data_IF_694597230157
#
_entry.id   IF_694597230157
#
_cell.length_a   1.000
_cell.length_b   1.000
_cell.length_c   1.000
_cell.angle_alpha   90.00
_cell.angle_beta   90.00
_cell.angle_gamma   90.00
#
_symmetry.space_group_name_H-M   'P 1'
#
loop_
_entity.id
_entity.type
_entity.pdbx_description
1 polymer ?
#
# COMPACT_ATOMS: atom_id res chain seq x y z
N UNK A 1 -11.57 13.32 1.99
CA UNK A 1 -11.04 11.87 2.05
C UNK A 1 -10.06 11.65 2.42
N UNK A 2 -8.71 12.00 1.67
CA UNK A 2 -7.92 11.77 1.61
C UNK A 2 -7.26 11.84 2.59
N UNK A 3 -7.38 13.06 3.52
CA UNK A 3 -6.54 13.35 4.53
C UNK A 3 -7.23 12.87 5.69
N UNK A 4 -8.71 12.51 5.63
CA UNK A 4 -9.30 11.43 7.10
C UNK A 4 -8.38 10.22 7.11
N UNK A 5 -7.52 9.52 6.13
CA UNK A 5 -7.44 8.28 5.96
C UNK A 5 -5.47 8.57 6.49
N UNK A 6 -5.23 9.38 6.18
CA UNK A 6 -3.41 9.70 6.04
C UNK A 6 -2.77 9.21 5.21
N UNK A 7 -3.48 9.84 3.69
CA UNK A 7 -2.83 9.32 2.22
C UNK A 7 -2.88 10.07 1.96
N UNK A 8 -2.29 11.52 2.30
CA UNK A 8 -2.19 12.59 0.99
C UNK A 8 -0.75 12.72 0.84
N UNK A 9 -0.40 11.87 1.21
CA UNK A 9 1.42 11.69 0.31
C UNK A 9 1.53 11.06 -1.13
N UNK A 10 -0.12 10.48 -0.95
CA UNK A 10 -0.05 8.96 -2.17
C UNK A 10 -0.94 9.83 -3.37
N UNK A 11 -0.05 10.18 -4.42
CA UNK A 11 -0.48 10.71 -5.69
C UNK A 11 -1.94 10.27 -6.01
N UNK A 12 -2.39 8.64 -5.88
CA UNK A 12 -3.41 8.61 -6.46
C UNK A 12 -5.12 8.91 -5.74
N UNK A 13 -4.76 9.77 -4.15
CA UNK A 13 -5.55 10.24 -3.50
C UNK A 13 -5.17 11.80 -3.32
N UNK A 14 -4.01 12.43 -4.25
CA UNK A 14 -4.12 14.01 -3.70
C UNK A 14 -4.91 14.67 -4.52
N UNK A 15 -5.48 15.46 -4.23
CA UNK A 15 -6.20 16.53 -4.90
C UNK A 15 -5.61 17.16 -6.30
N UNK A 16 -6.55 17.84 -6.84
CA UNK A 16 -5.84 18.21 -8.70
C UNK A 16 -5.63 19.54 -8.05
N UNK A 17 -4.30 19.85 -8.41
CA UNK A 17 -3.08 21.40 -7.88
C UNK A 17 -2.10 21.20 -8.33
N UNK A 18 -1.30 21.97 -7.70
CA UNK A 18 0.01 21.99 -8.24
C UNK A 18 1.20 20.90 -7.77
N UNK A 19 0.90 20.74 -6.27
CA UNK A 19 1.28 19.61 -5.82
C UNK A 19 1.35 18.28 -6.58
N UNK A 20 -0.02 17.88 -7.08
CA UNK A 20 -0.19 16.54 -7.74
C UNK A 20 0.49 16.91 -9.01
N UNK A 21 0.23 18.26 -10.28
CA UNK A 21 0.63 18.28 -11.01
C UNK A 21 2.42 17.95 -11.15
N UNK A 22 2.91 18.50 -10.36
CA UNK A 22 4.34 18.25 -9.83
C UNK A 22 4.71 16.62 -9.57
N UNK A 23 3.65 15.91 -9.23
CA UNK A 23 3.86 14.74 -8.85
C UNK A 23 3.87 13.83 -9.96
N UNK A 24 3.12 13.85 -10.77
CA UNK A 24 2.51 13.34 -11.70
C UNK A 24 3.39 13.72 -12.92
N UNK A 25 4.38 15.09 -13.22
CA UNK A 25 5.28 14.71 -13.94
C UNK A 25 6.33 14.26 -13.29
N UNK A 26 6.77 14.17 -12.01
CA UNK A 26 8.08 13.09 -12.28
C UNK A 26 7.68 11.80 -12.14
N UNK A 27 6.54 11.33 -11.85
CA UNK A 27 6.37 9.71 -12.09
C UNK A 27 6.12 9.97 -13.93
N UNK A 28 4.94 10.90 -14.48
CA UNK A 28 5.95 10.51 -16.44
C UNK A 28 7.02 10.32 -16.66
N UNK A 29 8.27 11.09 -16.27
CA UNK A 29 8.90 11.06 -16.61
C UNK A 29 9.73 9.75 -16.31
N UNK A 30 9.56 9.05 -15.26
CA UNK A 30 10.44 7.67 -14.96
C UNK A 30 9.84 6.86 -15.55
N UNK A 31 8.07 6.61 -15.48
CA UNK A 31 7.37 5.50 -16.18
C UNK A 31 6.47 5.85 -16.96
N UNK A 32 6.85 6.77 -17.87
CA UNK A 32 5.84 6.43 -19.32
C UNK A 32 6.79 5.47 -20.07
N UNK A 33 5.85 5.25 -21.33
CA UNK A 33 6.36 3.65 -21.82
C UNK A 33 7.28 3.29 -22.38
N UNK A 34 8.30 4.28 -22.64
CA UNK A 34 9.60 4.70 -23.55
C UNK A 34 10.77 4.11 -22.16
N UNK A 35 10.33 5.25 -21.09
CA UNK A 35 11.46 5.10 -19.91
C UNK A 35 11.15 4.16 -19.26
N UNK A 36 9.95 3.12 -19.19
CA UNK A 36 9.79 1.83 -18.48
C UNK A 36 10.40 0.72 -18.72
N UNK A 37 10.95 0.96 -19.85
CA UNK A 37 11.44 -0.31 -20.92
C UNK A 37 13.43 -0.59 -20.21
N UNK A 38 13.76 0.55 -19.87
CA UNK A 38 14.91 0.23 -19.10
C UNK A 38 14.64 -0.73 -17.62
N UNK A 39 13.18 -0.85 -17.23
CA UNK A 39 13.68 -1.72 -16.60
C UNK A 39 13.16 -3.27 -16.63
N UNK A 40 13.07 -3.72 -17.96
CA UNK A 40 12.90 -4.69 -17.77
C UNK A 40 13.74 -5.80 -17.96
N UNK A 41 15.17 -5.37 -17.31
CA UNK A 41 16.09 -6.92 -17.14
C UNK A 41 15.86 -6.54 -15.59
N UNK A 42 15.15 -5.64 -14.53
CA UNK A 42 14.75 -6.04 -13.20
C UNK A 42 13.85 -6.67 -13.66
N UNK A 43 12.37 -6.81 -14.25
CA UNK A 43 11.30 -7.41 -14.24
C UNK A 43 11.42 -8.83 -14.55
N UNK A 44 12.49 -8.72 -15.71
CA UNK A 44 13.10 -10.54 -15.99
C UNK A 44 13.71 -11.61 -15.14
N UNK A 45 15.00 -10.52 -14.35
CA UNK A 45 15.37 -10.96 -13.23
C UNK A 45 13.88 -11.75 -12.28
N UNK A 46 13.35 -10.54 -11.57
CA UNK A 46 12.58 -11.01 -10.99
C UNK A 46 11.39 -12.05 -11.70
N UNK A 47 10.85 -12.00 -12.52
CA UNK A 47 9.82 -12.79 -13.12
C UNK A 47 11.05 -14.38 -12.98
N UNK A 48 12.47 -14.39 -13.50
CA UNK A 48 12.56 -15.79 -13.19
C UNK A 48 12.62 -16.51 -11.81
N UNK A 49 12.74 -15.93 -10.78
CA UNK A 49 12.89 -15.83 -9.25
C UNK A 49 11.27 -16.26 -8.45
N UNK A 50 9.97 -15.96 -9.21
CA UNK A 50 8.57 -15.76 -9.79
C UNK A 50 8.26 -17.57 -10.37
N UNK A 51 9.46 -17.78 -11.67
CA UNK A 51 9.19 -18.91 -12.37
C UNK A 51 9.61 -20.05 -11.44
N UNK A 52 10.60 -20.14 -10.61
CA UNK A 52 11.43 -21.08 -9.82
C UNK A 52 10.75 -21.41 -8.65
N UNK A 53 9.88 -20.19 -8.22
CA UNK A 53 9.22 -20.06 -7.18
C UNK A 53 7.96 -21.40 -7.61
N UNK A 54 7.35 -21.03 -8.49
CA UNK A 54 5.72 -21.75 -9.24
C UNK A 54 6.42 -23.20 -9.74
N UNK A 55 7.24 -23.59 -9.91
CA UNK A 55 7.69 -24.67 -10.08
C UNK A 55 7.96 -25.75 -8.97
N UNK A 56 8.62 -25.17 -8.14
CA UNK A 56 8.99 -26.07 -6.29
C UNK A 56 7.11 -25.95 -5.47
N UNK A 57 6.35 -24.74 -5.70
CA UNK A 57 4.91 -24.45 -4.80
C UNK A 57 3.96 -23.91 -5.82
N UNK A 58 3.41 -24.84 -7.12
CA UNK A 58 2.35 -24.08 -7.29
C UNK A 58 1.26 -23.64 -7.02
N UNK A 59 1.01 -23.90 -5.78
CA UNK A 59 -0.62 -23.25 -5.08
C UNK A 59 -0.70 -22.23 -4.72
N UNK A 60 0.77 -21.90 -4.29
CA UNK A 60 1.33 -20.48 -3.60
C UNK A 60 1.42 -19.38 -4.78
N UNK A 61 1.01 -19.31 -5.85
CA UNK A 61 1.04 -18.61 -7.11
C UNK A 61 0.33 -17.05 -6.80
N UNK A 62 -0.35 -16.96 -5.73
CA UNK A 62 -0.81 -15.42 -5.48
C UNK A 62 0.41 -15.29 -4.58
N UNK A 63 0.88 -15.84 -3.72
CA UNK A 63 1.64 -15.08 -3.07
C UNK A 63 3.00 -14.57 -4.06
N UNK A 64 3.13 -15.62 -4.76
CA UNK A 64 4.79 -15.53 -5.33
C UNK A 64 4.16 -14.29 -6.58
N UNK A 65 2.80 -14.16 -7.03
CA UNK A 65 2.97 -12.86 -8.11
C UNK A 65 2.59 -11.55 -6.86
N UNK A 66 2.69 -11.42 -5.64
CA UNK A 66 2.15 -10.57 -4.68
C UNK A 66 3.84 -9.51 -4.10
N UNK A 67 4.89 -11.04 -4.34
CA UNK A 67 5.94 -10.38 -3.83
C UNK A 67 7.27 -10.15 -5.30
N UNK A 68 6.67 -10.72 -6.42
CA UNK A 68 7.00 -10.23 -7.65
C UNK A 68 6.86 -8.87 -8.14
N UNK A 69 5.58 -8.16 -7.47
CA UNK A 69 4.85 -6.62 -7.48
C UNK A 69 5.71 -5.99 -6.44
N UNK A 70 6.22 -5.93 -5.24
CA UNK A 70 6.99 -5.42 -4.36
C UNK A 70 7.87 -5.72 -5.03
N UNK A 71 8.92 -6.99 -5.59
CA UNK A 71 10.16 -7.24 -5.85
C UNK A 71 10.86 -5.91 -6.66
N UNK A 72 9.62 -5.60 -7.77
CA UNK A 72 10.24 -5.27 -8.97
C UNK A 72 9.84 -3.57 -8.52
N UNK A 73 9.20 -3.02 -7.57
CA UNK A 73 8.87 -1.79 -7.45
C UNK A 73 9.59 -1.53 -6.27
N UNK A 74 10.10 -2.31 -5.28
CA UNK A 74 11.45 -2.22 -4.56
C UNK A 74 12.79 -1.92 -5.23
N UNK A 75 13.04 -2.65 -5.72
CA UNK A 75 14.51 -3.05 -7.55
C UNK A 75 14.84 -1.77 -7.70
N UNK A 76 13.35 -1.20 -8.61
CA UNK A 76 13.29 -0.17 -9.08
C UNK A 76 13.15 1.70 -8.73
N UNK A 77 12.92 1.56 -7.61
CA UNK A 77 12.40 2.28 -6.83
C UNK A 77 13.18 2.98 -5.80
N UNK A 78 13.73 2.34 -5.12
CA UNK A 78 14.85 2.31 -4.03
C UNK A 78 16.15 1.36 -4.41
N UNK A 79 16.26 0.57 -5.20
CA UNK A 79 17.45 0.23 -5.56
C UNK A 79 17.61 -0.94 -4.61
N UNK A 80 16.65 -1.43 -4.10
CA UNK A 80 16.84 -2.60 -2.87
C UNK A 80 16.29 -3.96 -3.30
N UNK A 81 17.24 -4.60 -2.97
CA UNK A 81 16.90 -6.27 -3.38
C UNK A 81 16.47 -6.80 -2.76
N UNK A 82 14.97 -7.22 -2.54
CA UNK A 82 13.74 -7.71 -1.58
C UNK A 82 14.69 -9.43 -1.75
N UNK A 83 14.47 -9.76 0.05
CA UNK A 83 14.79 -11.21 0.15
C UNK A 83 14.20 -12.17 -0.23
N UNK A 84 14.46 -13.53 -0.48
CA UNK A 84 13.49 -14.47 -1.12
C UNK A 84 11.99 -14.95 0.17
N UNK A 85 12.38 -14.82 1.53
CA UNK A 85 11.86 -15.20 2.70
C UNK A 85 11.54 -13.80 3.42
N UNK A 86 10.60 -13.48 3.78
CA UNK A 86 10.06 -12.53 4.91
C UNK A 86 10.68 -11.41 4.86
N UNK A 87 10.86 -10.97 3.88
CA UNK A 87 11.24 -9.56 3.31
C UNK A 87 10.08 -8.73 4.37
N UNK A 88 10.41 -7.71 5.10
CA UNK A 88 9.67 -6.46 6.00
C UNK A 88 8.74 -6.52 4.72
N UNK A 89 9.61 -5.79 3.81
CA UNK A 89 8.98 -4.93 3.03
C UNK A 89 7.76 -5.37 1.93
N UNK A 90 7.86 -6.73 2.09
CA UNK A 90 6.87 -7.56 1.45
C UNK A 90 5.74 -7.01 2.19
N UNK A 91 5.89 -7.42 3.43
CA UNK A 91 4.75 -7.70 4.76
C UNK A 91 4.13 -6.41 4.80
N UNK A 92 4.86 -5.70 4.54
CA UNK A 92 4.71 -3.76 4.59
C UNK A 92 3.75 -3.42 3.60
N UNK A 93 3.96 -4.00 2.48
CA UNK A 93 3.55 -3.68 1.04
C UNK A 93 1.98 -4.48 0.90
N UNK A 94 2.27 -5.59 1.12
CA UNK A 94 1.00 -6.08 1.61
C UNK A 94 -0.18 -5.71 3.04
N UNK A 95 0.21 -5.42 3.79
CA UNK A 95 -0.51 -5.03 4.78
C UNK A 95 -0.99 -3.49 4.80
N UNK A 96 -0.18 -2.60 3.93
CA UNK A 96 -0.44 -1.56 3.17
C UNK A 96 -1.57 -1.55 2.66
N UNK A 97 -1.79 -2.53 1.22
CA UNK A 97 -2.97 -2.64 0.13
C UNK A 97 -3.74 -2.80 0.82
N UNK A 98 -4.30 -4.32 1.61
CA UNK A 98 -5.15 -4.54 2.28
C UNK A 98 -5.96 -3.67 3.44
N UNK A 99 -5.22 -2.46 4.24
CA UNK A 99 -5.79 -1.52 4.83
C UNK A 99 -6.18 -0.84 3.44
N UNK A 100 -5.69 -0.21 2.43
CA UNK A 100 -6.17 0.70 1.81
C UNK A 100 -7.41 0.00 0.80
N UNK A 101 -7.75 -0.96 0.68
CA UNK A 101 -8.97 -1.67 -0.02
C UNK A 101 -9.53 -2.19 1.45
N UNK A 102 -9.81 -2.07 2.42
CA UNK A 102 -10.33 -1.98 3.70
C UNK A 102 -11.23 -0.56 3.83
N UNK A 103 -10.05 0.09 3.49
CA UNK A 103 -10.77 1.69 3.70
C UNK A 103 -12.20 2.52 2.30
N UNK A 104 -12.06 1.53 1.78
CA UNK A 104 -13.24 1.12 0.47
C UNK A 104 -14.16 0.65 0.71
N UNK A 105 -14.10 -0.07 2.22
CA UNK A 105 -15.78 -0.59 1.98
C UNK A 105 -16.54 0.01 2.45
N UNK A 106 -17.88 -0.03 2.48
CA UNK A 106 -19.26 0.89 2.54
C UNK A 106 -19.35 0.61 4.15
N UNK A 107 -19.01 -0.05 5.12
CA UNK A 107 -18.96 0.03 7.01
C UNK A 107 -18.21 1.31 6.85
N UNK A 108 -16.65 1.86 6.27
CA UNK A 108 -15.64 2.44 6.40
C UNK A 108 -16.64 4.01 5.85
N UNK A 109 -17.20 3.68 5.07
CA UNK A 109 -17.50 4.81 4.42
C UNK A 109 -19.07 5.72 5.80
N UNK A 110 -19.90 4.57 5.88
CA UNK A 110 -20.47 5.02 7.35
C UNK A 110 -20.26 5.85 8.04
N UNK A 111 -19.00 5.59 9.26
CA UNK A 111 -18.04 6.35 10.28
C UNK A 111 -17.38 7.16 9.59
N UNK A 112 -17.47 7.59 8.20
CA UNK A 112 -16.88 8.59 7.87
C UNK A 112 -17.71 10.12 7.55
N UNK A 113 -19.62 9.54 7.40
CA UNK A 113 -20.55 9.79 6.85
C UNK A 113 -20.75 10.45 7.91
N UNK A 114 -20.92 9.66 9.28
CA UNK A 114 -21.83 10.39 10.86
C UNK A 114 -20.49 10.26 11.54
N UNK A 115 -19.52 11.62 11.49
CA UNK A 115 -19.03 11.75 12.65
C UNK A 115 -18.99 11.77 14.30
N UNK A 116 -20.17 11.72 14.38
CA UNK A 116 -21.29 11.72 15.95
C UNK A 116 -20.65 10.16 16.30
N UNK A 117 -20.53 9.32 15.34
CA UNK A 117 -20.15 7.68 15.98
C UNK A 117 -18.66 7.90 16.46
N UNK A 118 -17.55 8.84 15.93
CA UNK A 118 -16.52 8.97 16.54
C UNK A 118 -16.20 9.31 18.10
N UNK A 119 -17.46 9.86 18.78
CA UNK A 119 -17.59 11.01 20.01
C UNK A 119 -18.26 9.69 20.80
N UNK A 120 -19.11 8.18 20.30
CA UNK A 120 -19.57 7.35 21.21
C UNK A 120 -18.88 6.15 22.01
N UNK A 121 -19.23 6.62 23.42
CA UNK A 121 -18.32 5.94 24.48
C UNK A 121 -18.75 4.36 24.25
N UNK A 122 -17.17 3.84 24.82
CA UNK A 122 -17.12 2.40 24.79
C UNK A 122 -17.89 1.00 25.49
N UNK A 123 -18.79 1.75 25.94
CA UNK A 123 -19.54 1.10 27.02
C UNK A 123 -21.27 1.00 26.92
N UNK A 124 -21.68 1.37 25.33
CA UNK A 124 -23.33 1.64 24.80
C UNK A 124 -23.74 0.42 24.36
N UNK A 125 -24.46 -0.31 24.47
CA UNK A 125 -25.30 -1.83 23.92
C UNK A 125 -25.15 -1.27 22.05
N UNK A 126 -24.49 -1.94 21.11
CA UNK A 126 -24.53 -1.72 19.77
C UNK A 126 -23.33 -0.75 19.28
N UNK A 127 -22.33 -0.87 20.58
CA UNK A 127 -20.69 -0.59 19.97
C UNK A 127 -19.85 -1.39 19.45
N UNK A 128 -20.39 -2.08 18.15
CA UNK A 128 -19.27 -2.99 17.86
C UNK A 128 -18.63 -2.37 16.67
N UNK A 129 -19.14 -0.87 16.12
CA UNK A 129 -18.44 -0.42 15.34
C UNK A 129 -16.96 0.29 16.02
N UNK A 130 -16.92 0.05 16.66
CA UNK A 130 -15.44 0.64 17.80
C UNK A 130 -13.98 -0.17 17.61
N UNK A 131 -14.63 -1.43 16.60
CA UNK A 131 -13.29 -2.16 16.20
C UNK A 131 -12.83 -1.88 14.80
N UNK A 132 -13.99 -0.85 14.11
CA UNK A 132 -12.91 -0.10 13.05
C UNK A 132 -12.46 0.96 13.50
N UNK A 133 -12.69 1.86 14.66
CA UNK A 133 -11.91 3.23 15.42
C UNK A 133 -10.97 2.86 15.82
N UNK A 134 -10.69 1.34 16.34
CA UNK A 134 -9.37 1.39 17.01
C UNK A 134 -8.41 0.95 16.38
N UNK A 135 -8.76 0.49 15.23
CA UNK A 135 -7.89 -0.05 13.77
C UNK A 135 -7.14 1.31 13.32
N UNK A 136 -8.30 2.37 13.36
CA UNK A 136 -7.83 3.75 12.77
C UNK A 136 -6.90 4.53 13.85
N UNK A 137 -6.33 4.36 14.94
CA UNK A 137 -5.34 4.96 15.75
C UNK A 137 -4.31 3.95 15.96
N UNK A 138 -4.13 3.30 15.62
CA UNK A 138 -2.88 1.80 14.76
C UNK A 138 -2.68 2.08 13.58
N UNK A 139 -3.51 2.69 12.54
CA UNK A 139 -3.12 2.86 11.49
C UNK A 139 -2.32 4.16 11.05
N UNK A 140 -2.63 5.47 11.67
CA UNK A 140 -1.68 6.21 11.61
C UNK A 140 -0.47 6.17 12.52
N UNK A 141 -0.74 5.48 13.67
CA UNK A 141 0.97 5.09 14.27
C UNK A 141 1.62 4.13 13.69
N UNK A 142 1.36 2.87 13.48
CA UNK A 142 1.80 2.22 12.26
C UNK A 142 2.19 2.89 11.37
N UNK A 143 1.84 3.37 10.30
CA UNK A 143 2.40 3.71 9.17
C UNK A 143 3.36 5.20 9.19
N UNK A 144 3.02 5.95 10.06
CA UNK A 144 3.45 7.10 10.64
C UNK A 144 5.18 7.17 11.42
N UNK A 145 4.81 6.26 12.58
CA UNK A 145 5.91 6.17 13.71
C UNK A 145 7.04 5.32 13.10
N UNK A 146 7.12 4.06 11.99
CA UNK A 146 8.07 3.54 11.92
C UNK A 146 8.88 3.26 10.10
N UNK A 147 9.64 4.26 10.11
CA UNK A 147 10.34 3.54 8.86
C UNK A 147 10.00 4.55 7.13
N UNK A 148 10.42 5.76 7.83
CA UNK A 148 11.32 6.54 6.52
C UNK A 148 11.63 7.89 6.78
N UNK A 149 12.33 7.39 8.16
CA UNK A 149 14.16 8.45 8.19
C UNK A 149 15.29 7.89 7.23
N UNK A 150 15.32 8.48 6.74
CA UNK A 150 16.68 8.41 6.31
C UNK A 150 17.36 9.41 7.03
#
# INVERSE_FOLDING_TARGET
MSSSIGWDFNVAFMRVGDRWRQHRRMFQQHFRPDASRNYRPVQMNKVHVLLRGLLSSPQDFREFIKALAAAIVMSTVYGYEVKPNNDPFVGLAESATKKIAESFLPAAAVVNKFSILKCLPSWMPGAGFHRFAAGKYIINKFIILRDFSF
#
